data_IF_959251775724
#
_entry.id   IF_959251775724
#
_cell.length_a   1.000
_cell.length_b   1.000
_cell.length_c   1.000
_cell.angle_alpha   90.00
_cell.angle_beta   90.00
_cell.angle_gamma   90.00
#
_symmetry.space_group_name_H-M   'P 1'
#
loop_
_entity.id
_entity.type
_entity.pdbx_description
1 polymer ?
#
# COMPACT_ATOMS: atom_id res chain seq x y z
N UNK A 1 -0.86 7.47 11.78
CA UNK A 1 -1.38 6.95 10.27
C UNK A 1 -3.21 7.42 9.95
N UNK A 2 -3.05 8.52 8.48
CA UNK A 2 -4.21 8.97 8.11
C UNK A 2 -5.33 8.42 7.90
N UNK A 3 -6.61 8.66 7.89
CA UNK A 3 -7.56 8.21 7.24
C UNK A 3 -7.57 7.57 5.42
N UNK A 4 -6.46 8.52 4.67
CA UNK A 4 -6.42 7.94 3.30
C UNK A 4 -4.84 6.94 3.29
N UNK A 5 -4.41 6.94 4.39
CA UNK A 5 -3.51 5.52 4.60
C UNK A 5 -4.34 3.91 4.61
N UNK A 6 -5.41 4.71 5.68
CA UNK A 6 -5.77 3.33 6.10
C UNK A 6 -7.18 2.71 4.88
N UNK A 7 -7.05 3.99 4.35
CA UNK A 7 -7.86 3.52 2.62
C UNK A 7 -7.32 3.11 1.72
N UNK A 8 -6.04 3.42 1.72
CA UNK A 8 -5.03 2.90 1.18
C UNK A 8 -4.62 1.50 1.12
N UNK A 9 -4.37 1.27 2.04
CA UNK A 9 -3.60 -0.19 2.75
C UNK A 9 -4.54 -1.07 2.64
N UNK A 10 -6.26 -1.30 2.99
CA UNK A 10 -7.75 -1.61 3.27
C UNK A 10 -7.78 -1.63 1.34
N UNK A 11 -7.21 -0.67 0.34
CA UNK A 11 -7.71 -1.45 -1.27
C UNK A 11 -6.54 -2.37 -0.96
N UNK A 12 -5.36 -2.10 -0.96
CA UNK A 12 -4.53 -3.05 -1.39
C UNK A 12 -4.46 -4.39 -0.50
N UNK A 13 -5.31 -4.87 0.64
CA UNK A 13 -5.31 -5.59 1.26
C UNK A 13 -6.66 -6.48 0.19
N UNK A 14 -7.45 -5.82 0.16
CA UNK A 14 -9.12 -6.69 -1.13
C UNK A 14 -8.22 -7.32 -2.25
N UNK A 15 -7.11 -6.27 -3.04
CA UNK A 15 -6.77 -6.37 -4.13
C UNK A 15 -5.73 -7.72 -4.11
N UNK A 16 -5.56 -8.28 -3.01
CA UNK A 16 -4.19 -9.12 -2.46
C UNK A 16 -2.68 -8.96 -3.63
N UNK A 17 -2.48 -10.14 -4.01
CA UNK A 17 -1.07 -9.96 -5.15
C UNK A 17 -1.71 -9.07 -6.31
N UNK A 18 -2.67 -9.29 -6.80
CA UNK A 18 -2.96 -8.12 -8.08
C UNK A 18 -2.22 -7.32 -7.60
N UNK A 19 -2.53 -6.18 -6.29
CA UNK A 19 -2.71 -5.07 -6.17
C UNK A 19 -3.10 -3.87 -6.64
N UNK A 20 -2.88 -2.65 -6.80
CA UNK A 20 -3.34 -1.29 -7.72
C UNK A 20 -2.58 -0.21 -8.15
N UNK A 21 -2.77 0.20 -9.05
CA UNK A 21 -2.05 1.77 -9.41
C UNK A 21 -2.47 2.84 -8.67
N UNK A 22 -1.13 3.69 -8.61
CA UNK A 22 -2.05 5.41 -8.27
C UNK A 22 -3.10 5.41 -8.85
N UNK A 23 -3.60 5.26 -9.69
CA UNK A 23 -4.98 6.21 -10.86
C UNK A 23 -6.12 5.24 -9.98
N UNK A 24 -6.04 3.96 -9.62
CA UNK A 24 -6.95 3.31 -9.50
C UNK A 24 -7.26 3.62 -8.13
N UNK A 25 -6.50 3.22 -7.38
CA UNK A 25 -6.56 3.90 -5.91
C UNK A 25 -7.30 5.00 -5.67
N UNK A 26 -6.91 6.41 -6.32
CA UNK A 26 -7.07 7.70 -6.31
C UNK A 26 -8.53 7.78 -6.44
N UNK A 27 -9.00 7.11 -7.64
CA UNK A 27 -10.63 6.59 -7.90
C UNK A 27 -11.33 6.06 -7.01
N UNK A 28 -11.02 5.11 -6.27
CA UNK A 28 -11.72 4.34 -4.74
C UNK A 28 -11.48 5.27 -3.89
N UNK A 29 -10.84 5.91 -4.00
CA UNK A 29 -10.52 7.02 -2.62
C UNK A 29 -11.30 8.42 -2.67
N UNK A 30 -11.61 8.60 -4.19
CA UNK A 30 -12.70 9.60 -4.93
C UNK A 30 -11.59 10.57 -4.46
N UNK A 31 -10.50 10.63 -4.80
CA UNK A 31 -9.71 12.35 -4.92
C UNK A 31 -9.58 12.84 -6.39
N UNK A 32 -9.81 14.20 -5.82
CA UNK A 32 -9.68 14.68 -6.77
C UNK A 32 -9.02 15.04 -7.55
N UNK A 33 -9.34 14.98 -9.32
CA UNK A 33 -7.90 14.62 -10.45
C UNK A 33 -7.42 13.43 -10.09
N UNK A 34 -8.38 12.22 -10.82
CA UNK A 34 -7.17 10.65 -10.20
C UNK A 34 -6.05 10.74 -11.21
N UNK A 35 -5.90 11.43 -12.29
CA UNK A 35 -5.15 11.59 -13.12
C UNK A 35 -3.51 12.20 -13.37
N UNK A 36 -4.12 12.96 -12.10
CA UNK A 36 -2.76 13.94 -12.19
C UNK A 36 -2.51 13.78 -10.39
N UNK A 37 -3.33 15.44 -10.16
CA UNK A 37 -2.83 15.52 -8.37
C UNK A 37 -3.54 14.06 -7.55
N UNK A 38 -4.10 13.77 -7.66
CA UNK A 38 -4.95 11.95 -7.11
C UNK A 38 -4.00 11.41 -7.17
N UNK A 39 -3.32 10.42 -8.24
CA UNK A 39 -2.28 9.73 -8.15
C UNK A 39 -0.62 9.98 -7.63
N UNK A 40 -0.73 11.40 -7.55
CA UNK A 40 0.63 11.92 -7.42
C UNK A 40 0.25 11.94 -5.62
N UNK A 41 -1.03 12.23 -4.69
CA UNK A 41 -0.71 12.24 -3.45
C UNK A 41 -1.05 10.54 -2.94
N UNK A 42 -1.36 9.72 -3.82
CA UNK A 42 -1.29 8.01 -3.68
C UNK A 42 0.25 7.82 -3.69
N UNK A 43 1.01 8.17 -4.59
CA UNK A 43 2.18 7.90 -4.78
C UNK A 43 2.88 8.02 -3.45
N UNK A 44 2.78 9.63 -2.98
CA UNK A 44 3.54 9.86 -1.54
C UNK A 44 3.20 9.26 -0.35
N UNK A 45 1.90 9.11 -0.37
CA UNK A 45 1.79 8.26 0.92
C UNK A 45 1.98 7.02 0.88
N UNK A 46 1.97 6.07 -0.41
CA UNK A 46 2.62 4.85 0.02
C UNK A 46 4.09 5.04 0.13
N UNK A 47 4.92 5.88 -0.56
CA UNK A 47 6.36 5.80 -0.41
C UNK A 47 6.41 6.22 1.20
N UNK A 48 5.56 7.41 1.69
CA UNK A 48 5.46 7.49 3.41
C UNK A 48 5.12 6.20 3.95
N UNK A 49 4.42 5.47 3.84
CA UNK A 49 3.49 3.98 4.32
C UNK A 49 5.10 2.92 4.15
N UNK A 50 5.43 2.73 3.13
CA UNK A 50 7.02 1.83 2.90
C UNK A 50 7.97 2.35 3.95
N UNK A 51 8.18 3.84 3.72
CA UNK A 51 9.32 4.33 4.70
C UNK A 51 8.97 4.35 6.47
N UNK A 52 7.91 4.05 6.80
CA UNK A 52 7.47 4.37 8.39
C UNK A 52 7.67 2.48 8.54
N UNK A 53 7.05 1.92 7.88
CA UNK A 53 7.26 0.54 7.93
C UNK A 53 8.35 0.26 8.00
N UNK A 54 9.04 -0.02 6.85
CA UNK A 54 10.57 0.29 7.10
C UNK A 54 11.68 0.38 8.62
N UNK A 55 11.12 1.23 8.28
CA UNK A 55 12.12 2.18 9.85
C UNK A 55 11.08 1.22 11.28
N UNK A 56 10.38 0.41 11.11
CA UNK A 56 9.16 0.07 12.38
C UNK A 56 9.68 -1.27 12.41
N UNK A 57 9.61 -2.36 11.19
CA UNK A 57 10.08 -3.38 11.43
C UNK A 57 11.18 -4.61 10.42
N UNK A 58 11.66 -3.03 9.63
CA UNK A 58 12.79 -3.69 9.22
C UNK A 58 12.50 -3.72 7.37
N UNK A 59 10.85 -4.00 7.56
CA UNK A 59 10.96 -4.34 5.70
C UNK A 59 9.23 -3.27 5.28
N UNK A 60 9.33 -3.56 4.33
CA UNK A 60 7.99 -2.16 3.64
C UNK A 60 6.91 -2.84 3.98
N UNK A 61 5.44 -2.55 4.19
CA UNK A 61 4.30 -3.21 4.29
C UNK A 61 3.61 -3.39 3.27
N UNK A 62 4.13 -2.00 1.96
CA UNK A 62 3.95 -2.30 0.45
C UNK A 62 4.98 -1.91 -0.31
N UNK A 63 4.65 -2.62 -1.82
CA UNK A 63 6.17 -3.04 -2.46
C UNK A 63 5.80 -2.43 -4.11
N UNK A 64 6.34 -1.82 -4.80
CA UNK A 64 5.94 -1.79 -6.09
C UNK A 64 6.77 -3.07 -7.12
N UNK A 65 5.40 -3.34 -7.67
CA UNK A 65 5.31 -4.89 -8.47
C UNK A 65 4.92 -4.50 -9.90
N UNK A 66 5.70 -4.56 -10.98
CA UNK A 66 5.55 -4.33 -12.58
C UNK A 66 4.39 -2.94 -12.83
N UNK A 67 4.71 -1.99 -11.65
CA UNK A 67 4.41 -0.61 -11.92
C UNK A 67 2.87 -0.30 -11.26
N UNK A 68 2.35 -1.76 -10.64
CA UNK A 68 1.31 -1.90 -9.28
C UNK A 68 2.03 -1.82 -7.69
N UNK A 69 0.89 -0.74 -6.79
CA UNK A 69 1.31 -1.37 -5.75
C UNK A 69 0.73 -2.40 -4.81
N UNK A 70 1.40 -3.31 -4.63
CA UNK A 70 1.15 -4.83 -3.61
C UNK A 70 1.59 -4.29 -2.61
N UNK A 71 0.43 -5.53 -1.30
CA UNK A 71 0.91 -5.47 -0.24
C UNK A 71 1.99 -6.45 0.15
N UNK A 72 3.24 -6.24 0.48
CA UNK A 72 4.48 -7.27 0.80
C UNK A 72 3.92 -8.46 1.76
N UNK A 73 3.48 -9.35 0.78
CA UNK A 73 2.97 -10.46 2.02
C UNK A 73 4.45 -11.46 2.30
N UNK A 74 5.35 -11.63 1.92
CA UNK A 74 6.40 -11.87 2.25
C UNK A 74 7.04 -11.81 3.66
N UNK A 75 6.83 -10.78 4.27
CA UNK A 75 7.12 -9.87 5.15
C UNK A 75 5.95 -9.86 6.08
N UNK A 76 4.42 -10.10 5.73
CA UNK A 76 3.09 -10.02 6.59
C UNK A 76 2.68 -11.35 6.54
N UNK A 77 2.69 -12.63 5.90
CA UNK A 77 2.77 -13.95 6.41
C UNK A 77 3.29 -13.57 7.89
N UNK A 78 3.04 -13.28 8.63
CA UNK A 78 3.58 -13.73 10.17
C UNK A 78 3.97 -15.15 9.70
N UNK A 79 5.50 -15.19 10.03
CA UNK A 79 6.13 -16.59 10.31
C UNK A 79 5.12 -17.23 11.37
N UNK A 80 4.51 -18.07 11.07
CA UNK A 80 3.71 -19.35 11.78
C UNK A 80 4.81 -19.27 13.17
N UNK A 81 4.11 -18.66 14.14
CA UNK A 81 5.17 -18.69 15.40
C UNK A 81 4.68 -20.30 15.10
N UNK A 82 6.06 -21.26 15.36
CA UNK A 82 5.80 -22.45 15.28
C UNK A 82 5.00 -23.00 16.83
N UNK A 83 4.14 -23.61 16.46
CA UNK A 83 3.24 -24.16 17.33
C UNK A 83 3.94 -25.94 17.31
N UNK A 84 4.64 -25.76 18.35
CA UNK A 84 5.52 -26.72 19.14
C UNK A 84 5.54 -27.91 18.38
#
# INVERSE_FOLDING_TARGET
MTELDKGILKHLLAKTFDGATTKEMAEVLQLNKPETSGRTIVWRRLKRIQNISKRMKGAPIVISERKRWVMNFDEFTFKEAKIE
#
